data_IF_474918409463
#
_entry.id   IF_474918409463
#
_cell.length_a   1.000
_cell.length_b   1.000
_cell.length_c   1.000
_cell.angle_alpha   90.00
_cell.angle_beta   90.00
_cell.angle_gamma   90.00
#
_symmetry.space_group_name_H-M   'P 1'
#
loop_
_entity.id
_entity.type
_entity.pdbx_description
1 polymer ?
#
# COMPACT_ATOMS: atom_id res chain seq x y z
N UNK A 1 -5.96 3.18 -18.70
CA UNK A 1 -5.67 3.58 -17.15
C UNK A 1 -4.37 3.82 -16.45
N UNK A 2 -4.26 4.30 -15.80
CA UNK A 2 -3.13 5.39 -15.22
C UNK A 2 -3.22 4.57 -14.18
N UNK A 3 -1.79 4.18 -12.68
CA UNK A 3 -2.05 3.94 -11.55
C UNK A 3 -2.76 4.50 -10.59
N UNK A 4 -2.45 6.18 -11.19
CA UNK A 4 -2.67 7.23 -10.19
C UNK A 4 -4.65 7.38 -10.05
N UNK A 5 -5.09 7.09 -10.95
CA UNK A 5 -6.52 7.17 -11.44
C UNK A 5 -7.74 6.29 -10.63
N UNK A 6 -7.05 5.52 -9.28
CA UNK A 6 -7.76 5.33 -8.14
C UNK A 6 -8.16 6.48 -6.97
N UNK A 7 -6.99 7.48 -6.91
CA UNK A 7 -6.90 8.23 -6.18
C UNK A 7 -7.44 9.37 -6.18
N UNK A 8 -8.47 9.58 -7.60
CA UNK A 8 -8.60 10.76 -8.04
C UNK A 8 -10.08 11.54 -7.28
N UNK A 9 -10.85 10.39 -6.11
CA UNK A 9 -11.55 11.21 -5.20
C UNK A 9 -11.06 11.44 -3.85
N UNK A 10 -9.77 10.94 -3.60
CA UNK A 10 -8.99 10.99 -2.26
C UNK A 10 -9.58 12.36 -1.99
N UNK A 11 -9.67 12.96 -0.21
CA UNK A 11 -9.88 14.17 -0.19
C UNK A 11 -8.65 15.47 -0.80
N UNK A 12 -8.25 16.50 -1.05
CA UNK A 12 -7.28 17.31 -1.27
C UNK A 12 -6.48 17.25 -0.10
N UNK A 13 -7.02 17.68 0.92
CA UNK A 13 -6.07 17.16 2.37
C UNK A 13 -5.57 16.11 1.92
N UNK A 14 -5.47 14.63 1.73
CA UNK A 14 -4.65 13.77 1.89
C UNK A 14 -3.72 13.78 0.45
N UNK A 15 -4.04 14.69 -0.40
CA UNK A 15 -2.84 15.00 -1.88
C UNK A 15 -2.27 16.16 -1.86
N UNK A 16 -2.52 16.98 -0.84
CA UNK A 16 -1.63 18.06 -1.05
C UNK A 16 -0.23 18.14 0.25
N UNK A 17 0.73 18.42 -0.74
CA UNK A 17 2.12 18.58 0.55
C UNK A 17 1.92 20.04 1.25
N UNK A 18 2.18 20.54 1.94
CA UNK A 18 2.63 21.67 2.52
C UNK A 18 3.67 22.61 1.86
N UNK A 19 3.52 22.82 0.81
CA UNK A 19 4.64 23.48 -0.22
C UNK A 19 4.12 24.91 -0.49
N UNK A 20 4.94 25.55 -0.94
CA UNK A 20 4.33 27.17 -1.95
C UNK A 20 3.40 26.09 -2.73
N UNK A 21 2.32 27.36 -3.07
CA UNK A 21 1.24 26.81 -3.55
C UNK A 21 1.41 26.80 -5.52
N UNK A 22 2.88 28.06 -5.87
CA UNK A 22 3.04 27.70 -6.91
C UNK A 22 3.83 26.49 -7.58
N UNK A 23 4.38 25.51 -6.66
CA UNK A 23 4.87 24.17 -6.40
C UNK A 23 3.45 23.14 -6.50
N UNK A 24 2.51 23.66 -6.25
CA UNK A 24 1.02 22.13 -6.10
C UNK A 24 0.43 22.82 -7.72
N UNK A 25 0.44 24.12 -8.28
CA UNK A 25 0.13 24.31 -9.85
C UNK A 25 0.98 23.90 -10.55
N UNK A 26 2.64 23.72 -10.22
CA UNK A 26 3.00 23.10 -10.80
C UNK A 26 2.83 21.16 -11.13
N UNK A 27 1.77 20.82 -10.01
CA UNK A 27 1.59 19.45 -10.32
C UNK A 27 1.82 18.57 -9.42
N UNK A 28 3.47 19.86 -7.86
CA UNK A 28 3.96 18.79 -6.86
C UNK A 28 2.82 18.52 -5.75
N UNK A 29 2.02 17.14 -6.17
CA UNK A 29 1.43 16.67 -4.94
C UNK A 29 1.28 15.15 -5.01
N UNK A 30 0.45 14.41 -3.75
CA UNK A 30 0.49 12.88 -4.02
C UNK A 30 -0.50 12.47 -4.69
N UNK A 31 0.17 11.59 -5.84
CA UNK A 31 -0.41 10.97 -6.92
C UNK A 31 -0.90 9.49 -6.63
N UNK A 32 -0.41 8.99 -5.67
CA UNK A 32 -0.73 7.78 -5.03
C UNK A 32 -0.39 6.64 -6.13
N UNK A 33 0.08 5.65 -5.70
CA UNK A 33 0.33 4.56 -6.68
C UNK A 33 -0.42 2.82 -7.14
N UNK A 34 0.10 1.92 -7.83
CA UNK A 34 -0.77 0.83 -7.32
C UNK A 34 -2.42 0.97 -7.43
N UNK A 35 -2.73 2.05 -8.00
CA UNK A 35 -4.13 1.98 -8.14
C UNK A 35 -5.08 0.29 -8.49
N UNK A 36 -4.65 0.20 -9.64
CA UNK A 36 -5.36 -0.93 -10.05
C UNK A 36 -5.63 -2.36 -9.39
N UNK A 37 -4.33 -2.57 -8.40
CA UNK A 37 -4.33 -3.16 -7.49
C UNK A 37 -5.46 -3.06 -6.18
N UNK A 38 -4.87 -2.12 -5.95
CA UNK A 38 -5.99 -1.23 -4.64
C UNK A 38 -7.29 -1.04 -4.88
N UNK A 39 -7.58 -0.66 -5.89
CA UNK A 39 -9.10 -1.20 -6.83
C UNK A 39 -9.68 -2.38 -7.01
N UNK A 40 -9.10 -3.22 -7.06
CA UNK A 40 -9.37 -4.55 -6.90
C UNK A 40 -9.42 -5.01 -5.85
N UNK A 41 -8.62 -4.43 -4.53
CA UNK A 41 -9.00 -4.63 -3.08
C UNK A 41 -9.93 -4.48 -2.64
N UNK A 42 -10.44 -3.15 -3.02
CA UNK A 42 -11.52 -2.40 -2.51
C UNK A 42 -12.79 -3.29 -3.07
N UNK A 43 -13.05 -3.71 -4.18
CA UNK A 43 -14.02 -4.27 -4.28
C UNK A 43 -14.02 -5.84 -3.93
N UNK A 44 -12.81 -6.78 -4.19
CA UNK A 44 -13.04 -7.91 -3.75
C UNK A 44 -13.25 -8.21 -1.87
N UNK A 45 -11.96 -7.18 -1.19
CA UNK A 45 -12.88 -6.84 0.13
C UNK A 45 -13.95 -7.10 0.52
N UNK A 46 -15.03 -6.17 -0.34
CA UNK A 46 -16.54 -6.01 0.40
C UNK A 46 -17.25 -6.91 0.09
N UNK A 47 -16.70 -7.21 -1.38
CA UNK A 47 -17.48 -8.93 -1.88
C UNK A 47 -17.28 -10.03 -0.80
N UNK A 48 -16.22 -10.56 -0.17
CA UNK A 48 -15.97 -11.23 1.14
C UNK A 48 -16.44 -10.94 2.66
N UNK A 49 -16.51 -9.06 2.79
CA UNK A 49 -17.53 -9.38 4.15
C UNK A 49 -18.93 -8.74 3.41
N UNK A 50 -19.58 -9.26 2.37
CA UNK A 50 -21.03 -9.63 1.89
C UNK A 50 -21.48 -7.94 1.67
N UNK A 51 -20.41 -6.81 1.60
CA UNK A 51 -21.01 -5.56 1.69
C UNK A 51 -21.09 -5.39 -0.15
N UNK A 52 -22.21 -6.21 -0.99
CA UNK A 52 -21.96 -6.02 -2.56
C UNK A 52 -22.47 -4.31 -3.10
N UNK A 53 -23.33 -3.72 -1.98
CA UNK A 53 -23.75 -2.04 -2.14
C UNK A 53 -21.52 -1.72 -2.53
N UNK A 54 -21.00 -2.10 -1.41
CA UNK A 54 -19.24 -0.99 -1.47
C UNK A 54 -18.87 -2.12 -2.78
N UNK A 55 -18.95 -3.20 -3.05
CA UNK A 55 -17.98 -3.70 -4.24
C UNK A 55 -18.46 -3.40 -5.63
N UNK A 56 -19.92 -3.16 -5.59
CA UNK A 56 -20.46 -2.50 -6.80
C UNK A 56 -20.14 -0.83 -7.10
N UNK A 57 -19.71 -0.48 -5.82
CA UNK A 57 -19.31 1.06 -5.91
C UNK A 57 -18.01 1.01 -6.53
N UNK A 58 -17.36 0.31 -5.89
CA UNK A 58 -15.53 0.04 -5.83
C UNK A 58 -15.46 -0.36 -7.68
N UNK A 59 -16.19 -1.38 -8.18
CA UNK A 59 -16.32 -1.98 -9.46
C UNK A 59 -16.62 -0.82 -10.36
N UNK A 60 -17.46 0.18 -10.44
CA UNK A 60 -18.22 0.99 -10.57
C UNK A 60 -17.72 2.59 -11.01
N UNK A 61 -16.26 2.73 -9.94
CA UNK A 61 -15.49 4.09 -9.39
C UNK A 61 -16.09 4.75 -10.50
N UNK A 62 -15.21 4.23 -11.56
CA UNK A 62 -14.57 5.13 -12.82
C UNK A 62 -15.92 5.89 -13.71
N UNK A 63 -16.92 5.10 -13.93
CA UNK A 63 -18.05 4.89 -14.84
C UNK A 63 -18.87 6.19 -13.69
N UNK A 64 -19.56 5.89 -12.48
CA UNK A 64 -20.24 6.56 -12.16
C UNK A 64 -19.68 7.85 -10.91
N UNK A 65 -18.49 8.29 -11.51
CA UNK A 65 -17.59 9.18 -10.99
C UNK A 65 -17.71 9.46 -9.10
N UNK A 66 -17.89 7.88 -8.97
CA UNK A 66 -17.79 7.63 -7.20
C UNK A 66 -19.36 8.20 -6.70
N UNK A 67 -20.20 7.80 -7.57
CA UNK A 67 -21.25 8.87 -7.32
C UNK A 67 -22.07 7.21 -6.70
N UNK A 68 -22.07 6.49 -6.86
CA UNK A 68 -22.95 5.29 -6.53
C UNK A 68 -23.15 5.62 -4.91
N UNK A 69 -24.80 5.28 -4.47
CA UNK A 69 -24.68 5.13 -3.11
C UNK A 69 -24.60 3.92 -2.43
N UNK A 70 -23.87 4.15 -0.98
CA UNK A 70 -23.55 2.95 -0.42
C UNK A 70 -24.62 2.86 1.08
N UNK A 71 -24.93 1.64 1.05
CA UNK A 71 -25.86 1.75 2.09
C UNK A 71 -25.50 0.90 3.47
N UNK A 72 -26.25 1.38 4.48
CA UNK A 72 -25.62 0.98 5.78
C UNK A 72 -24.11 1.41 6.33
N UNK A 73 -23.34 0.82 7.22
CA UNK A 73 -22.30 1.37 8.25
C UNK A 73 -21.40 1.33 6.74
N UNK A 74 -20.31 2.67 7.26
CA UNK A 74 -19.00 2.90 6.10
C UNK A 74 -18.51 1.30 6.30
N UNK A 75 -17.72 1.04 5.41
CA UNK A 75 -16.08 -0.14 4.95
C UNK A 75 -15.36 0.65 5.13
N UNK A 76 -14.57 0.06 5.76
CA UNK A 76 -12.80 0.78 6.30
C UNK A 76 -12.16 -0.40 5.92
N UNK A 77 -11.27 -0.36 4.96
CA UNK A 77 -10.34 -1.01 4.35
C UNK A 77 -8.96 -0.38 4.70
N UNK A 78 -7.96 -0.86 4.98
CA UNK A 78 -6.29 -1.17 4.61
C UNK A 78 -6.09 -2.01 3.72
N UNK A 79 -5.42 -1.31 2.78
CA UNK A 79 -5.28 -2.61 1.88
C UNK A 79 -3.36 -2.35 1.59
N UNK A 80 -2.89 -3.11 2.12
CA UNK A 80 -1.41 -3.32 2.17
C UNK A 80 -0.75 -4.16 0.48
N UNK A 81 -0.43 -3.32 -0.04
CA UNK A 81 0.44 -3.70 -1.19
C UNK A 81 1.76 -4.36 -1.01
N UNK A 82 2.14 -5.16 -0.91
CA UNK A 82 3.70 -5.27 -0.35
C UNK A 82 4.21 -6.24 -1.37
N UNK A 83 5.28 -5.62 -2.18
CA UNK A 83 6.38 -6.51 -3.52
C UNK A 83 7.44 -5.78 -3.59
N UNK A 84 8.54 -5.82 -4.40
CA UNK A 84 8.89 -5.13 -5.12
C UNK A 84 9.26 -4.05 -4.66
N UNK A 85 8.34 -2.90 -4.89
CA UNK A 85 7.59 -1.74 -5.02
C UNK A 85 6.37 -2.02 -3.95
N UNK A 86 6.02 -1.11 -2.60
CA UNK A 86 4.99 -1.32 -1.96
C UNK A 86 4.25 0.22 -1.38
N UNK A 87 3.10 -0.37 -1.38
CA UNK A 87 2.76 1.16 -0.89
C UNK A 87 1.02 0.36 -0.17
N UNK A 88 0.56 1.62 0.92
CA UNK A 88 -0.68 0.87 1.58
C UNK A 88 -1.61 2.18 1.73
N UNK A 89 -2.66 1.67 1.25
CA UNK A 89 -3.97 2.67 0.93
C UNK A 89 -5.37 2.23 1.70
N UNK A 90 -5.73 4.07 2.24
CA UNK A 90 -6.88 3.96 3.28
C UNK A 90 -8.15 3.72 2.32
N UNK A 91 -9.21 2.89 2.50
CA UNK A 91 -10.31 2.82 1.90
C UNK A 91 -11.46 2.60 2.29
N UNK A 92 -12.44 3.82 2.03
CA UNK A 92 -13.25 4.31 2.86
C UNK A 92 -14.85 3.82 1.70
N UNK A 93 -15.46 2.87 2.04
CA UNK A 93 -16.60 2.74 0.84
C UNK A 93 -16.21 2.35 -0.41
N UNK A 94 -15.35 1.68 -0.58
CA UNK A 94 -14.93 1.08 -1.68
C UNK A 94 -14.20 2.35 -2.50
N UNK A 95 -13.70 3.31 -2.06
CA UNK A 95 -12.72 4.74 -3.01
C UNK A 95 -11.74 4.85 -1.95
N UNK A 96 -10.42 5.15 -2.18
CA UNK A 96 -9.43 5.66 -1.30
C UNK A 96 -9.23 6.88 -1.24
N UNK A 97 -9.09 7.05 0.33
CA UNK A 97 -8.72 8.22 1.25
C UNK A 97 -7.41 8.90 0.71
N UNK A 98 -6.51 7.97 0.32
CA UNK A 98 -5.38 8.14 0.20
C UNK A 98 -3.95 7.22 0.04
N UNK A 99 -3.14 7.47 -0.27
CA UNK A 99 -1.66 6.19 -1.02
C UNK A 99 -0.62 6.78 -0.22
N UNK A 100 0.69 6.23 0.48
CA UNK A 100 1.53 6.17 1.36
C UNK A 100 2.49 6.78 0.19
N UNK A 101 2.23 6.45 -0.65
CA UNK A 101 3.31 6.98 -1.85
C UNK A 101 3.00 8.62 -2.46
N UNK A 102 3.57 9.29 -3.08
CA UNK A 102 3.31 10.55 -3.23
C UNK A 102 3.22 11.23 -4.62
N UNK A 103 4.27 11.93 -5.00
CA UNK A 103 4.32 12.89 -6.49
C UNK A 103 5.12 11.64 -7.33
N UNK A 104 5.98 10.37 -7.22
CA UNK A 104 6.60 9.98 -7.44
C UNK A 104 5.99 8.28 -6.51
N UNK A 105 6.38 6.85 -7.27
CA UNK A 105 6.34 6.07 -6.22
C UNK A 105 7.46 6.05 -5.46
N UNK A 106 8.34 6.72 -4.52
CA UNK A 106 9.24 6.64 -3.89
C UNK A 106 9.30 6.93 -2.31
N UNK A 107 8.50 7.36 -2.01
CA UNK A 107 8.05 7.86 -0.53
C UNK A 107 6.91 6.61 0.08
N UNK A 108 6.39 6.53 1.54
CA UNK A 108 5.78 5.34 1.95
C UNK A 108 7.03 4.31 2.86
N UNK A 109 6.89 3.56 2.43
CA UNK A 109 7.77 2.24 2.80
C UNK A 109 9.15 2.21 2.22
N UNK A 110 9.84 1.79 2.83
CA UNK A 110 11.28 1.50 1.82
C UNK A 110 10.84 0.24 0.81
N UNK A 111 11.40 0.71 -0.38
CA UNK A 111 11.39 -0.50 -1.66
C UNK A 111 12.61 -1.08 -1.60
N UNK A 112 12.58 -1.81 -2.66
CA UNK A 112 13.67 -2.88 -2.66
C UNK A 112 14.80 -2.02 -2.79
N UNK A 113 14.80 -1.41 -3.89
CA UNK A 113 16.22 -0.33 -4.21
C UNK A 113 15.95 1.31 -4.02
N UNK A 114 14.48 1.10 -3.69
CA UNK A 114 14.05 3.35 -3.24
C UNK A 114 13.87 3.59 -1.56
N UNK A 115 14.18 5.00 -1.54
CA UNK A 115 14.42 4.69 0.17
C UNK A 115 12.80 4.91 0.39
N UNK A 116 11.98 5.37 0.45
CA UNK A 116 10.74 5.18 1.16
C UNK A 116 10.69 7.10 1.81
N UNK A 117 9.68 7.33 3.08
CA UNK A 117 9.78 8.39 3.59
C UNK A 117 11.00 8.73 4.04
N UNK A 118 11.16 9.71 3.93
CA UNK A 118 12.74 10.58 4.23
C UNK A 118 12.45 12.13 3.84
N UNK A 119 13.14 12.54 5.36
CA UNK A 119 12.97 14.28 5.98
C UNK A 119 14.00 14.82 4.26
N UNK A 120 12.98 15.69 4.10
CA UNK A 120 13.63 16.62 2.20
C UNK A 120 14.83 17.01 2.58
N UNK A 121 15.30 18.10 3.73
CA UNK A 121 17.11 18.10 4.31
C UNK A 121 17.51 17.04 4.46
N UNK A 122 17.27 16.12 4.56
CA UNK A 122 18.67 15.05 4.35
C UNK A 122 19.19 15.01 3.34
N UNK A 123 18.35 15.64 2.36
CA UNK A 123 19.19 15.24 0.54
C UNK A 123 20.37 16.29 0.39
N UNK A 124 19.41 18.00 0.80
CA UNK A 124 20.22 18.88 0.77
C UNK A 124 21.74 19.31 1.63
N UNK A 125 21.51 18.11 2.55
CA UNK A 125 22.43 18.41 3.61
C UNK A 125 23.87 17.51 3.29
N UNK A 126 23.16 16.09 2.79
CA UNK A 126 24.06 15.63 1.57
C UNK A 126 24.86 15.91 0.75
N UNK A 127 24.18 16.57 -0.06
CA UNK A 127 24.78 17.43 -1.36
C UNK A 127 25.49 18.55 -0.95
N UNK A 128 25.34 19.37 0.24
CA UNK A 128 26.18 20.33 0.86
C UNK A 128 27.34 19.73 0.96
N UNK A 129 27.33 18.76 1.78
CA UNK A 129 28.64 17.85 2.65
C UNK A 129 29.58 17.44 1.99
N UNK A 130 29.22 16.46 1.05
CA UNK A 130 29.62 15.29 0.04
C UNK A 130 30.22 16.14 -1.17
N UNK A 131 29.26 17.43 -1.66
CA UNK A 131 29.50 17.94 -3.21
C UNK A 131 28.54 17.13 -4.00
N UNK A 132 27.76 15.88 -3.64
CA UNK A 132 26.89 15.14 -5.13
C UNK A 132 26.19 16.15 -5.55
N UNK A 133 26.04 15.53 -6.57
CA UNK A 133 25.25 16.42 -8.16
C UNK A 133 23.59 16.28 -7.95
N UNK A 134 22.94 16.03 -8.49
CA UNK A 134 20.90 15.28 -8.31
C UNK A 134 21.40 14.51 -8.72
N UNK A 135 21.83 14.01 -10.19
CA UNK A 135 22.20 12.75 -10.76
C UNK A 135 22.45 11.66 -9.69
N UNK A 136 23.65 12.04 -9.07
CA UNK A 136 23.79 11.02 -8.15
C UNK A 136 23.17 11.02 -7.05
N UNK A 137 22.40 12.16 -5.83
CA UNK A 137 20.97 11.49 -5.20
C UNK A 137 20.16 10.96 -5.48
N UNK A 138 19.76 11.48 -6.87
CA UNK A 138 19.20 10.04 -7.66
C UNK A 138 19.13 8.67 -7.73
N UNK A 139 20.49 8.72 -7.77
CA UNK A 139 21.02 7.19 -7.86
C UNK A 139 20.60 6.05 -6.51
N UNK A 140 21.38 7.47 -5.45
CA UNK A 140 21.22 7.01 -4.28
C UNK A 140 19.68 6.80 -3.60
N UNK A 141 19.06 7.54 -3.73
CA UNK A 141 17.77 7.75 -3.43
C UNK A 141 16.42 6.73 -4.33
N UNK A 142 17.00 6.05 -5.64
CA UNK A 142 15.82 5.32 -6.30
C UNK A 142 16.47 4.18 -6.78
N UNK A 143 17.56 4.12 -6.86
CA UNK A 143 18.59 2.57 -7.08
C UNK A 143 19.44 2.11 -6.05
N UNK A 144 20.21 2.86 -5.00
CA UNK A 144 20.54 1.84 -3.62
C UNK A 144 20.43 2.64 -2.59
N UNK A 145 19.04 2.99 -2.26
CA UNK A 145 18.29 2.76 -1.15
C UNK A 145 17.08 2.00 -0.65
N UNK A 146 16.14 2.23 0.16
CA UNK A 146 15.08 1.29 0.54
C UNK A 146 16.21 -0.15 0.99
N UNK A 147 15.13 -1.49 1.26
CA UNK A 147 15.91 -2.36 1.89
C UNK A 147 17.47 -2.74 1.23
N UNK A 148 17.68 -1.94 0.05
CA UNK A 148 18.85 -2.40 -0.87
C UNK A 148 20.32 -1.90 0.30
N UNK A 149 20.08 -0.52 0.42
CA UNK A 149 20.96 0.59 1.31
C UNK A 149 20.81 -0.11 2.96
N UNK A 150 20.03 -0.30 3.57
CA UNK A 150 19.56 -1.10 4.63
C UNK A 150 20.30 -2.26 5.08
N UNK A 151 19.73 -3.15 4.16
CA UNK A 151 20.84 -4.77 4.24
C UNK A 151 22.25 -4.99 3.55
N UNK A 152 22.80 -3.74 3.37
CA UNK A 152 24.12 -4.00 2.45
C UNK A 152 24.28 -4.44 1.48
N UNK A 153 23.20 -4.48 0.55
CA UNK A 153 23.27 -4.96 -0.74
C UNK A 153 22.22 -5.74 -1.59
N UNK A 154 21.70 -6.33 -0.32
CA UNK A 154 20.60 -7.20 -1.20
C UNK A 154 19.18 -6.64 -1.12
N UNK A 155 18.76 -7.00 -2.35
CA UNK A 155 17.50 -5.96 -2.93
C UNK A 155 16.43 -7.24 -3.15
N UNK A 156 16.75 -8.29 -2.97
CA UNK A 156 15.29 -9.37 -2.46
C UNK A 156 14.72 -9.77 -0.92
N UNK A 157 13.98 -9.51 -0.67
CA UNK A 157 13.23 -9.74 0.84
C UNK A 157 13.61 -11.09 0.97
N UNK A 158 13.35 -11.99 -0.13
CA UNK A 158 14.16 -13.67 -0.07
C UNK A 158 15.39 -13.62 0.85
N UNK A 159 16.46 -13.13 0.29
CA UNK A 159 17.84 -12.70 0.35
C UNK A 159 17.52 -12.17 1.47
N UNK A 160 17.41 -10.70 2.14
CA UNK A 160 17.23 -10.32 3.16
C UNK A 160 17.14 -11.32 4.19
N UNK A 161 16.12 -12.24 4.25
CA UNK A 161 15.46 -12.78 5.41
C UNK A 161 16.31 -13.89 5.51
N UNK A 162 16.82 -14.55 4.69
CA UNK A 162 18.17 -15.75 4.56
C UNK A 162 19.36 -15.22 5.07
N UNK A 163 19.39 -13.87 4.62
CA UNK A 163 20.96 -13.07 5.73
C UNK A 163 20.84 -13.13 6.97
N UNK A 164 19.31 -12.34 7.39
CA UNK A 164 18.70 -12.47 8.66
C UNK A 164 18.81 -13.70 9.88
N UNK A 165 18.44 -14.84 9.14
CA UNK A 165 18.26 -15.82 9.44
C UNK A 165 19.54 -15.96 10.11
N UNK A 166 20.53 -16.04 9.28
CA UNK A 166 22.46 -16.47 9.01
C UNK A 166 22.73 -15.65 10.50
N UNK A 167 21.95 -14.51 10.71
CA UNK A 167 22.45 -13.58 11.90
C UNK A 167 23.27 -12.40 11.14
N UNK A 168 22.90 -12.00 10.35
CA UNK A 168 23.16 -10.75 9.58
C UNK A 168 22.51 -9.31 10.13
N UNK A 169 22.89 -8.50 10.51
CA UNK A 169 22.14 -7.02 11.54
C UNK A 169 21.42 -6.22 10.96
N UNK A 170 22.22 -6.04 10.05
CA UNK A 170 21.87 -5.16 8.87
C UNK A 170 20.63 -5.64 8.37
N UNK A 171 20.40 -6.84 7.68
CA UNK A 171 19.47 -7.83 7.05
C UNK A 171 18.24 -7.69 8.40
N UNK A 172 18.77 -8.04 9.57
CA UNK A 172 17.98 -7.58 10.21
C UNK A 172 16.91 -6.85 10.50
N UNK A 173 17.70 -5.48 10.67
CA UNK A 173 17.42 -3.99 10.67
C UNK A 173 16.83 -3.62 9.81
N UNK A 174 17.35 -4.04 7.91
CA UNK A 174 16.20 -4.00 6.78
C UNK A 174 15.04 -4.59 6.88
N UNK A 175 14.37 -5.52 7.88
CA UNK A 175 13.09 -6.25 8.03
C UNK A 175 12.43 -5.39 9.28
N UNK A 176 13.12 -4.98 9.73
CA UNK A 176 12.73 -4.44 10.97
C UNK A 176 12.10 -2.76 10.67
N UNK A 177 13.08 -2.47 9.93
CA UNK A 177 11.75 -0.81 9.52
C UNK A 177 11.05 -1.05 7.92
N UNK A 178 11.19 -2.02 7.56
CA UNK A 178 10.30 -2.12 6.80
C UNK A 178 8.91 -2.80 7.11
N UNK A 179 8.84 -3.64 8.55
CA UNK A 179 7.64 -3.58 9.53
C UNK A 179 7.25 -2.68 10.26
N UNK A 180 8.02 -1.27 10.85
CA UNK A 180 7.35 -0.60 11.39
C UNK A 180 7.29 0.04 10.16
N UNK A 181 7.69 0.66 9.09
CA UNK A 181 7.12 1.76 7.99
C UNK A 181 5.50 0.97 7.56
N UNK A 182 5.62 0.17 7.58
CA UNK A 182 3.91 -1.13 7.28
C UNK A 182 3.10 -0.47 8.76
N UNK A 183 3.45 -0.25 9.84
CA UNK A 183 2.71 -0.65 11.00
C UNK A 183 2.22 0.98 10.79
N UNK A 184 3.53 1.82 10.75
CA UNK A 184 3.01 3.61 10.87
C UNK A 184 1.99 3.55 10.01
N UNK A 185 1.96 3.19 8.59
CA UNK A 185 0.78 3.72 7.84
C UNK A 185 -0.47 2.99 7.68
N UNK A 186 -0.66 1.70 8.24
CA UNK A 186 -1.45 0.96 8.72
C UNK A 186 -2.17 1.90 9.78
N UNK A 187 -1.77 2.60 11.16
CA UNK A 187 -1.98 3.42 12.09
C UNK A 187 -2.59 4.86 11.58
N UNK A 188 -1.53 5.08 10.63
CA UNK A 188 -2.11 6.54 10.02
C UNK A 188 -3.78 6.07 9.73
N UNK A 189 -4.09 5.07 8.50
CA UNK A 189 -5.25 5.28 8.11
C UNK A 189 -5.90 4.84 8.91
N UNK A 190 -5.81 3.26 9.89
CA UNK A 190 -6.62 3.51 11.37
C UNK A 190 -7.16 4.35 11.80
N UNK A 191 -6.64 5.72 12.10
CA UNK A 191 -7.22 6.66 12.55
C UNK A 191 -7.85 7.68 12.20
N UNK A 192 -6.95 7.67 10.60
CA UNK A 192 -8.04 8.63 9.50
C UNK A 192 -9.64 7.90 8.72
N UNK A 193 -9.82 6.69 8.93
CA UNK A 193 -10.64 5.58 8.80
C UNK A 193 -11.88 5.75 10.20
N UNK A 194 -11.23 6.46 11.33
CA UNK A 194 -12.11 5.91 12.42
C UNK A 194 -12.58 4.48 13.04
N UNK A 195 -11.21 4.36 12.71
CA UNK A 195 -11.12 2.37 13.10
C UNK A 195 -11.21 1.80 11.80
N UNK A 196 -11.34 0.23 11.62
CA UNK A 196 -10.77 -1.07 10.33
C UNK A 196 -12.09 -1.93 10.65
N UNK A 197 -12.31 -2.23 9.43
CA UNK A 197 -13.38 -3.38 9.30
C UNK A 197 -12.65 -4.95 8.59
N UNK A 198 -11.15 -4.77 7.66
CA UNK A 198 -10.66 -5.61 7.43
C UNK A 198 -9.31 -4.50 6.39
N UNK A 199 -8.07 -5.73 7.20
CA UNK A 199 -6.85 -5.46 7.01
C UNK A 199 -6.57 -6.09 6.14
N UNK A 200 -5.96 -6.09 5.09
CA UNK A 200 -5.75 -7.38 3.84
C UNK A 200 -4.35 -6.79 3.10
N UNK A 201 -3.96 -8.02 3.05
CA UNK A 201 -2.39 -8.26 2.13
C UNK A 201 -2.38 -8.51 1.03
N UNK A 202 -1.53 -8.12 0.03
CA UNK A 202 -2.02 -8.22 -1.91
C UNK A 202 0.04 -8.38 -2.13
N UNK A 203 -0.36 -8.58 -3.61
CA UNK A 203 1.57 -8.37 -4.04
C UNK A 203 2.62 -9.69 -3.45
N UNK A 204 3.55 -9.70 -3.85
CA UNK A 204 4.71 -10.84 -4.02
C UNK A 204 4.74 -11.12 -2.30
N UNK A 205 5.04 -10.19 -1.92
CA UNK A 205 5.41 -9.85 -0.35
C UNK A 205 4.52 -10.25 0.78
N UNK A 206 3.22 -9.41 0.37
CA UNK A 206 1.92 -9.45 1.13
C UNK A 206 1.28 -10.68 1.17
N UNK A 207 1.39 -11.58 -0.17
CA UNK A 207 0.92 -12.80 -0.34
C UNK A 207 1.52 -14.27 -0.20
N UNK A 208 2.52 -13.91 -0.09
CA UNK A 208 3.53 -15.37 0.19
C UNK A 208 4.77 -15.45 1.63
N UNK A 209 4.72 -13.83 2.14
CA UNK A 209 5.82 -13.95 3.27
C UNK A 209 4.99 -14.04 4.63
N UNK A 210 4.18 -15.21 5.14
CA UNK A 210 4.18 -15.04 6.27
C UNK A 210 4.74 -14.73 7.49
N UNK A 211 5.97 -15.07 7.75
CA UNK A 211 6.64 -13.98 8.95
C UNK A 211 6.22 -12.45 8.82
N UNK A 212 6.35 -11.57 7.67
CA UNK A 212 6.37 -10.56 7.37
C UNK A 212 5.19 -10.11 7.86
N UNK A 213 3.69 -10.53 7.48
CA UNK A 213 3.07 -10.35 7.80
C UNK A 213 2.61 -11.12 8.92
N UNK A 214 2.79 -11.84 10.00
CA UNK A 214 2.70 -11.90 11.66
C UNK A 214 3.72 -10.99 12.08
N UNK A 215 4.41 -10.74 11.38
CA UNK A 215 5.47 -8.89 12.07
C UNK A 215 4.81 -8.00 12.22
N UNK A 216 3.98 -7.89 11.27
CA UNK A 216 3.41 -6.47 10.71
C UNK A 216 1.93 -6.33 11.84
N UNK A 217 1.32 -7.68 12.53
CA UNK A 217 0.26 -7.79 12.89
C UNK A 217 0.48 -7.98 14.16
N UNK A 218 1.88 -8.23 14.44
CA UNK A 218 2.39 -8.43 16.17
C UNK A 218 1.87 -7.19 17.08
N UNK A 219 1.22 -7.40 18.10
CA UNK A 219 0.73 -6.89 19.64
C UNK A 219 -0.13 -5.58 18.59
N UNK A 220 -1.37 -5.52 18.22
CA UNK A 220 -2.06 -4.79 17.54
C UNK A 220 -3.54 -5.50 18.13
N UNK A 221 -3.84 -6.32 18.83
CA UNK A 221 -5.19 -6.66 19.35
C UNK A 221 -5.89 -5.43 19.84
N UNK A 222 -5.30 -4.26 20.55
CA UNK A 222 -5.84 -3.30 21.14
C UNK A 222 -6.56 -2.26 20.13
N UNK A 223 -6.16 -2.62 18.66
CA UNK A 223 -6.84 -2.12 17.38
C UNK A 223 -7.82 -3.15 17.17
N UNK A 224 -7.80 -4.20 17.64
CA UNK A 224 -8.76 -5.33 17.18
C UNK A 224 -8.40 -5.64 16.02
N UNK A 225 -6.78 -6.12 15.63
CA UNK A 225 -6.32 -6.59 14.81
C UNK A 225 -5.64 -8.15 15.58
N UNK A 226 -6.46 -9.25 15.31
CA UNK A 226 -5.95 -10.54 15.81
C UNK A 226 -5.77 -11.77 15.06
N UNK A 227 -4.13 -12.05 14.33
CA UNK A 227 -3.96 -12.79 13.47
C UNK A 227 -4.67 -13.86 14.15
N UNK A 228 -4.65 -15.13 13.23
CA UNK A 228 -4.22 -16.89 13.63
C UNK A 228 -3.33 -17.17 12.98
N UNK A 229 -2.10 -17.68 13.60
CA UNK A 229 -0.68 -18.46 13.36
C UNK A 229 -1.02 -19.55 12.07
N UNK A 230 -1.74 -20.20 12.48
CA UNK A 230 -1.98 -21.54 11.58
C UNK A 230 -2.40 -21.32 10.13
N UNK A 231 -3.87 -20.28 10.18
CA UNK A 231 -4.03 -20.25 8.97
C UNK A 231 -3.41 -19.20 8.51
N UNK A 232 -2.38 -18.18 8.95
CA UNK A 232 -1.59 -17.38 8.69
C UNK A 232 -0.48 -18.35 7.84
N UNK A 233 0.09 -19.08 8.34
CA UNK A 233 1.32 -20.08 7.95
C UNK A 233 0.70 -20.92 6.68
N UNK A 234 -0.60 -21.27 7.01
CA UNK A 234 -0.70 -22.12 5.79
C UNK A 234 -0.88 -21.04 4.37
N UNK A 235 -1.36 -20.05 4.92
CA UNK A 235 -1.73 -19.52 3.64
C UNK A 235 -0.87 -18.52 2.50
N UNK A 236 -0.21 -18.87 1.41
CA UNK A 236 0.84 -18.63 0.39
C UNK A 236 0.03 -18.43 -0.80
N UNK A 237 0.31 -17.14 -1.42
CA UNK A 237 -0.55 -16.89 -2.78
C UNK A 237 -1.88 -17.53 -3.45
N UNK A 238 -2.88 -17.61 -2.31
CA UNK A 238 -4.17 -18.11 -1.97
C UNK A 238 -5.22 -16.56 -1.63
N UNK A 239 -6.61 -16.68 -1.84
CA UNK A 239 -7.23 -15.73 -1.07
C UNK A 239 -7.90 -16.56 0.10
N UNK A 240 -7.59 -16.18 1.26
CA UNK A 240 -8.07 -16.53 2.30
C UNK A 240 -8.24 -15.53 3.77
N UNK A 241 -8.95 -15.96 4.51
CA UNK A 241 -9.30 -15.06 6.09
C UNK A 241 -8.44 -15.54 6.77
N UNK A 242 -7.44 -14.77 7.25
CA UNK A 242 -6.25 -15.22 8.13
C UNK A 242 -6.39 -14.46 9.65
N UNK A 243 -7.31 -14.01 10.02
CA UNK A 243 -7.54 -13.41 11.50
C UNK A 243 -8.18 -14.40 12.10
N UNK A 244 -8.34 -14.52 13.87
CA UNK A 244 -8.87 -14.98 14.62
C UNK A 244 -10.24 -15.39 14.69
N UNK A 245 -10.86 -15.76 14.92
CA UNK A 245 -12.53 -16.14 15.01
C UNK A 245 -12.85 -14.89 15.42
N UNK A 246 -12.50 -14.77 16.78
CA UNK A 246 -13.44 -13.47 17.83
C UNK A 246 -11.98 -11.86 17.23
N UNK A 247 -11.40 -11.96 16.39
CA UNK A 247 -10.80 -10.89 15.62
C UNK A 247 -12.18 -9.58 15.14
N UNK A 248 -12.36 -8.46 15.35
CA UNK A 248 -13.37 -7.48 14.83
C UNK A 248 -12.93 -7.19 13.73
N UNK A 249 -11.81 -7.00 13.08
CA UNK A 249 -10.90 -6.26 12.28
C UNK A 249 -10.72 -7.90 11.42
N UNK A 250 -10.79 -8.04 10.35
CA UNK A 250 -10.98 -9.67 9.47
C UNK A 250 -9.05 -9.11 8.80
N UNK A 251 -8.52 -10.36 8.94
CA UNK A 251 -6.81 -10.00 8.39
C UNK A 251 -7.38 -10.65 7.16
N UNK A 252 -6.74 -10.34 5.74
CA UNK A 252 -7.35 -11.05 4.81
C UNK A 252 -6.10 -11.45 3.67
N UNK A 253 -5.65 -12.17 3.03
CA UNK A 253 -4.70 -12.41 1.99
C UNK A 253 -5.51 -12.23 0.83
N UNK A 254 -5.78 -11.66 -0.24
CA UNK A 254 -6.35 -11.20 -1.71
C UNK A 254 -5.31 -10.93 -2.28
N UNK A 255 -4.67 -12.08 -3.46
CA UNK A 255 -3.76 -12.29 -4.23
C UNK A 255 -4.54 -11.02 -5.51
N UNK A 256 -3.33 -9.99 -6.13
CA UNK A 256 -3.85 -8.90 -6.41
C UNK A 256 -4.22 -9.56 -8.03
N UNK A 257 -5.31 -9.06 -8.72
CA UNK A 257 -5.36 -8.89 -10.40
C UNK A 257 -6.01 -8.01 -10.62
N UNK A 258 -4.92 -7.19 -11.46
CA UNK A 258 -4.88 -5.89 -11.61
C UNK A 258 -5.08 -6.12 -13.20
N UNK A 259 -4.62 -7.16 -14.29
CA UNK A 259 -4.58 -7.39 -14.85
C UNK A 259 -6.19 -7.32 -15.53
N UNK A 260 -7.14 -7.83 -14.41
CA UNK A 260 -8.66 -7.84 -14.58
C UNK A 260 -9.15 -6.43 -14.17
N UNK A 261 -9.14 -5.29 -13.58
CA UNK A 261 -9.33 -4.44 -13.47
C UNK A 261 -9.34 -3.40 -14.69
N UNK A 262 -7.87 -3.59 -15.69
CA UNK A 262 -7.66 -2.91 -16.93
C UNK A 262 -8.49 -3.58 -18.17
N UNK A 263 -8.60 -4.71 -18.31
CA UNK A 263 -9.54 -5.43 -18.97
C UNK A 263 -10.67 -4.92 -18.94
N UNK A 264 -11.08 -4.97 -17.43
CA UNK A 264 -12.88 -4.69 -17.20
C UNK A 264 -13.12 -3.00 -18.32
N UNK A 265 -12.20 -1.74 -17.78
CA UNK A 265 -12.09 -0.68 -18.15
C UNK A 265 -11.98 -0.49 -19.42
N UNK A 266 -11.22 -1.17 -20.43
CA UNK A 266 -10.55 -1.68 -21.82
C UNK A 266 -12.27 -1.75 -22.38
N UNK A 267 -12.95 -3.34 -21.74
CA UNK A 267 -14.30 -3.21 -22.34
C UNK A 267 -15.39 -2.76 -22.59
N UNK A 268 -15.20 -1.74 -21.36
CA UNK A 268 -16.10 -0.71 -21.16
C UNK A 268 -16.10 0.52 -22.48
N UNK A 269 -14.84 0.96 -22.10
CA UNK A 269 -14.41 1.74 -23.07
C UNK A 269 -14.92 1.28 -24.63
N UNK A 270 -14.70 0.29 -25.49
CA UNK A 270 -14.71 -0.28 -26.47
C UNK A 270 -16.63 -0.13 -26.40
N UNK A 271 -17.61 -0.92 -25.35
CA UNK A 271 -18.60 -1.10 -25.56
C UNK A 271 -19.39 0.34 -25.67
N UNK A 272 -18.39 1.45 -25.80
CA UNK A 272 -19.05 2.98 -24.68
C UNK A 272 -19.30 3.25 -26.52
N UNK A 273 -17.87 3.22 -27.39
CA UNK A 273 -17.80 3.78 -28.54
C UNK A 273 -18.20 2.78 -29.51
N UNK A 274 -18.27 1.47 -29.89
CA UNK A 274 -19.47 1.04 -30.14
C UNK A 274 -20.95 0.99 -30.72
N UNK A 275 -21.37 2.20 -29.75
CA UNK A 275 -22.58 2.42 -29.91
C UNK A 275 -23.11 4.27 -30.51
#
# INVERSE_FOLDING_TARGET
>A
LFETAFYQWAPEASNRYAVPKSWHEAGVRRWGFHGASHKFIAERSAELLGREDVANRARNLYVDNAGSPVDGPPLRVVSCHLGGSSSITGILNGAAIGNSMGLSPQSGLPHNNRVGDLDSMAVLHMMRRDGLSIDEVENALCSEGGLKGLSGGHNDIRDIQSAADAGDADAQLALDVFVHSARHWIGAYFAQLNGLDALVFTAGIGENRTGTRAAICANLEQLGIRLDPEKNEATQAEEAVISAEDSPVKVIVIPTNEELVVAREVKRFLDHNRN
#
